data_IF_491727750444
#
_entry.id   IF_491727750444
#
_cell.length_a   1.000
_cell.length_b   1.000
_cell.length_c   1.000
_cell.angle_alpha   90.00
_cell.angle_beta   90.00
_cell.angle_gamma   90.00
#
_symmetry.space_group_name_H-M   'P 1'
#
loop_
_entity.id
_entity.type
_entity.pdbx_description
1 polymer ?
#
# COMPACT_ATOMS: atom_id res chain seq x y z
N UNK A 1 -26.96 -14.12 -30.27
CA UNK A 1 -26.02 -13.47 -30.59
C UNK A 1 -25.84 -12.18 -29.77
N UNK A 2 -27.13 -12.07 -28.55
CA UNK A 2 -26.79 -10.75 -28.06
C UNK A 2 -26.43 -11.03 -26.12
N UNK A 3 -26.94 -12.20 -26.14
CA UNK A 3 -26.54 -12.56 -24.76
C UNK A 3 -24.66 -13.20 -24.61
N UNK A 4 -24.24 -13.18 -25.88
CA UNK A 4 -22.76 -13.13 -25.36
C UNK A 4 -22.00 -11.70 -25.60
N UNK A 5 -22.77 -11.12 -26.16
CA UNK A 5 -21.83 -9.57 -26.19
C UNK A 5 -21.94 -9.35 -24.23
N UNK A 6 -23.32 -9.41 -23.71
CA UNK A 6 -23.64 -8.97 -22.32
C UNK A 6 -23.00 -9.88 -21.28
N UNK A 7 -22.62 -11.26 -21.28
CA UNK A 7 -21.45 -11.82 -20.98
C UNK A 7 -20.12 -11.58 -21.40
N UNK A 8 -19.54 -10.63 -22.09
CA UNK A 8 -18.32 -10.19 -22.49
C UNK A 8 -18.48 -8.74 -21.88
N UNK A 9 -19.30 -8.13 -21.51
CA UNK A 9 -19.46 -6.62 -20.67
C UNK A 9 -19.26 -7.16 -19.33
N UNK A 10 -19.99 -7.83 -19.34
CA UNK A 10 -20.22 -8.22 -17.67
C UNK A 10 -18.37 -8.26 -17.17
N UNK A 11 -18.01 -9.09 -18.30
CA UNK A 11 -16.51 -9.81 -17.49
C UNK A 11 -15.44 -8.71 -17.83
N UNK A 12 -15.88 -7.78 -18.67
CA UNK A 12 -15.17 -6.71 -18.77
C UNK A 12 -15.10 -5.17 -17.62
N UNK A 13 -16.39 -5.42 -17.44
CA UNK A 13 -16.63 -4.68 -15.95
C UNK A 13 -15.93 -5.27 -14.51
N UNK A 14 -15.99 -6.41 -14.32
CA UNK A 14 -15.70 -6.97 -13.07
C UNK A 14 -13.63 -7.06 -13.00
N UNK A 15 -13.46 -7.05 -14.15
CA UNK A 15 -11.89 -6.82 -14.78
C UNK A 15 -11.10 -5.60 -14.39
N UNK A 16 -12.45 -4.59 -14.44
CA UNK A 16 -12.33 -2.98 -14.39
C UNK A 16 -12.15 -2.86 -13.05
N UNK A 17 -13.16 -3.50 -11.86
CA UNK A 17 -13.22 -3.83 -10.86
C UNK A 17 -12.09 -3.92 -10.41
N UNK A 18 -11.94 -5.14 -10.36
CA UNK A 18 -10.82 -5.93 -9.64
C UNK A 18 -9.48 -4.93 -9.56
N UNK A 19 -9.29 -4.34 -10.62
CA UNK A 19 -8.05 -3.57 -10.99
C UNK A 19 -8.02 -2.06 -10.27
N UNK A 20 -9.13 -1.40 -10.53
CA UNK A 20 -9.20 -0.29 -9.15
C UNK A 20 -9.17 -0.88 -7.72
N UNK A 21 -10.23 -1.80 -7.48
CA UNK A 21 -10.14 -2.31 -5.88
C UNK A 21 -8.37 -2.77 -5.72
N UNK A 22 -7.55 -3.11 -6.75
CA UNK A 22 -5.95 -3.45 -6.46
C UNK A 22 -5.01 -2.25 -6.34
N UNK A 23 -5.58 -0.83 -6.84
CA UNK A 23 -5.05 -0.12 -6.82
C UNK A 23 -5.52 1.25 -5.88
N UNK A 24 -6.32 0.92 -5.41
CA UNK A 24 -7.26 1.36 -4.33
C UNK A 24 -6.31 0.77 -2.70
N UNK A 25 -6.54 -0.31 -2.80
CA UNK A 25 -5.36 -1.20 -1.48
C UNK A 25 -4.29 -0.68 -1.79
N UNK A 26 -3.48 -0.71 -2.58
CA UNK A 26 -2.38 -0.20 -2.82
C UNK A 26 -1.81 1.55 -2.38
N UNK A 27 -2.82 1.91 -2.60
CA UNK A 27 -2.60 3.50 -2.16
C UNK A 27 -2.68 3.33 -0.80
N UNK A 28 -4.01 2.39 0.07
CA UNK A 28 -4.10 2.48 1.44
C UNK A 28 -3.10 1.65 2.15
N UNK A 29 -2.39 1.30 1.49
CA UNK A 29 -0.66 0.86 2.19
C UNK A 29 0.13 1.38 2.21
N UNK A 30 -0.03 2.27 0.95
CA UNK A 30 1.35 3.39 1.06
C UNK A 30 0.75 4.27 1.70
N UNK A 31 -0.22 4.90 2.13
CA UNK A 31 -0.71 5.68 3.42
C UNK A 31 -0.63 5.35 4.81
N UNK A 32 -0.79 3.88 4.83
CA UNK A 32 -0.31 3.34 6.30
C UNK A 32 1.11 4.18 6.40
N UNK A 33 1.90 3.74 5.54
CA UNK A 33 3.54 3.67 5.65
C UNK A 33 3.85 5.34 6.01
N UNK A 34 3.09 6.27 5.38
CA UNK A 34 3.12 7.44 5.80
C UNK A 34 2.95 7.82 7.34
N UNK A 35 1.70 7.43 7.91
CA UNK A 35 1.22 7.56 9.19
C UNK A 35 2.36 6.78 10.15
N UNK A 36 3.09 5.84 9.78
CA UNK A 36 4.29 5.43 10.58
C UNK A 36 5.51 6.37 10.82
N UNK A 37 5.51 6.55 9.25
CA UNK A 37 6.62 7.64 9.87
C UNK A 37 6.23 9.07 9.81
N UNK A 38 5.37 9.57 9.69
CA UNK A 38 5.04 10.63 10.72
C UNK A 38 5.36 10.37 11.84
N UNK A 39 4.55 9.52 12.46
CA UNK A 39 5.05 9.44 14.21
C UNK A 39 6.47 9.24 14.48
N UNK A 40 6.61 7.96 13.94
CA UNK A 40 8.41 7.93 13.88
C UNK A 40 9.06 9.82 13.91
N UNK A 41 8.81 9.85 12.99
CA UNK A 41 9.60 11.68 13.27
C UNK A 41 9.04 12.32 14.08
N UNK A 42 7.80 12.58 14.96
CA UNK A 42 7.12 12.96 16.05
C UNK A 42 8.33 12.67 17.23
N UNK A 43 8.09 10.84 17.12
CA UNK A 43 8.90 10.39 18.44
C UNK A 43 10.55 10.77 18.55
N UNK A 44 10.96 10.57 17.46
CA UNK A 44 12.47 11.62 17.60
C UNK A 44 12.30 12.62 17.84
N UNK A 45 11.68 13.59 17.49
CA UNK A 45 11.74 14.78 18.00
C UNK A 45 11.24 15.13 19.67
N UNK A 46 10.60 14.32 19.79
CA UNK A 46 9.73 14.26 21.42
C UNK A 46 11.21 13.39 22.11
N UNK A 47 11.73 12.55 22.02
CA UNK A 47 13.12 11.68 22.62
C UNK A 47 14.03 12.47 22.54
N UNK A 48 14.37 12.99 21.81
CA UNK A 48 16.07 13.71 21.42
C UNK A 48 16.82 12.53 21.32
N UNK A 49 17.75 12.50 22.01
CA UNK A 49 18.95 11.78 22.08
C UNK A 49 18.66 10.53 22.41
N UNK A 50 17.51 10.07 23.07
CA UNK A 50 16.84 8.70 23.39
C UNK A 50 16.68 8.21 22.44
N UNK A 51 16.16 8.73 21.12
CA UNK A 51 15.28 8.27 20.32
C UNK A 51 15.78 7.00 19.65
N UNK A 52 17.07 6.72 19.84
CA UNK A 52 17.60 5.10 19.28
C UNK A 52 16.71 4.21 20.04
N UNK A 53 16.72 4.25 21.53
CA UNK A 53 16.15 3.26 21.74
C UNK A 53 14.79 3.38 22.37
N UNK A 54 14.22 4.43 22.96
CA UNK A 54 12.73 4.75 22.47
C UNK A 54 11.77 4.24 21.18
N UNK A 55 12.04 5.24 20.46
CA UNK A 55 11.68 5.14 19.05
C UNK A 55 11.83 3.53 17.68
N UNK A 56 12.87 2.69 18.38
CA UNK A 56 13.47 1.17 17.87
C UNK A 56 12.02 0.93 17.46
N UNK A 57 11.07 0.38 17.99
CA UNK A 57 10.13 -0.34 17.46
C UNK A 57 9.65 0.20 16.37
N UNK A 58 9.20 1.62 16.36
CA UNK A 58 8.26 2.19 15.34
C UNK A 58 9.56 2.19 13.87
N UNK A 59 10.70 2.14 14.21
CA UNK A 59 11.65 2.21 13.07
C UNK A 59 11.42 0.72 12.71
N UNK A 60 11.50 -0.09 13.29
CA UNK A 60 11.87 -1.32 12.82
C UNK A 60 10.22 -1.88 11.99
N UNK A 61 9.33 -1.05 12.29
CA UNK A 61 7.55 -1.27 11.92
C UNK A 61 8.03 -0.63 10.59
N UNK A 62 8.23 0.65 10.64
CA UNK A 62 8.54 1.35 9.21
C UNK A 62 9.31 0.91 8.28
N UNK A 63 10.55 0.22 8.35
CA UNK A 63 11.71 -0.74 7.77
C UNK A 63 10.82 -1.80 7.09
N UNK A 64 9.93 -2.82 8.27
CA UNK A 64 9.43 -4.38 7.63
C UNK A 64 8.09 -3.29 6.88
N UNK A 65 7.32 -2.04 6.46
CA UNK A 65 5.82 -2.07 6.00
C UNK A 65 6.77 -1.23 4.66
N UNK A 66 8.12 -0.55 4.79
CA UNK A 66 8.87 -0.52 3.34
C UNK A 66 8.78 -1.50 2.54
N UNK A 67 9.20 -2.86 3.11
CA UNK A 67 9.35 -4.20 2.58
C UNK A 67 8.22 -4.64 1.42
N UNK A 68 6.74 -4.37 2.68
CA UNK A 68 6.02 -5.13 2.60
C UNK A 68 4.57 -4.61 1.57
N UNK A 69 4.61 -2.91 1.82
CA UNK A 69 3.78 -2.37 1.30
C UNK A 69 4.48 -1.68 0.02
N UNK A 70 5.19 -2.21 -0.46
CA UNK A 70 5.83 -1.66 -2.15
C UNK A 70 4.52 -1.52 -3.17
N UNK A 71 4.34 -0.31 -3.85
CA UNK A 71 3.29 0.23 -4.82
C UNK A 71 3.96 -0.90 -5.83
N UNK A 72 3.26 -2.02 -5.86
CA UNK A 72 3.01 -2.81 -7.53
C UNK A 72 1.80 -2.18 -7.82
N UNK A 73 2.48 -2.70 -8.94
CA UNK A 73 1.44 -1.95 -10.24
C UNK A 73 0.47 -3.11 -10.57
N UNK A 74 -1.12 -3.31 -11.21
CA UNK A 74 -1.74 -4.07 -11.28
C UNK A 74 -1.46 -4.47 -12.50
N UNK A 75 -0.16 -4.54 -13.61
CA UNK A 75 0.15 -4.95 -14.35
C UNK A 75 1.61 -5.85 -13.75
N UNK A 76 1.71 -7.21 -14.12
CA UNK A 76 2.58 -7.84 -13.77
C UNK A 76 3.54 -7.78 -15.30
N UNK A 77 4.42 -7.37 -15.29
CA UNK A 77 5.60 -7.30 -16.38
C UNK A 77 6.60 -8.89 -16.35
N UNK A 78 6.72 -9.33 -16.63
CA UNK A 78 7.56 -10.93 -16.61
C UNK A 78 8.71 -9.95 -16.84
N UNK A 79 9.78 -9.95 -16.00
CA UNK A 79 11.08 -9.63 -16.65
C UNK A 79 12.08 -10.48 -17.23
#
# INVERSE_FOLDING_TARGET
MSTVQDATKELYRKRIEAREDHIRESWVKAMEVQLVREELEKCRKGEGPNALENCKWLAEKYSQMLQDNKLKGYKIIET
#
